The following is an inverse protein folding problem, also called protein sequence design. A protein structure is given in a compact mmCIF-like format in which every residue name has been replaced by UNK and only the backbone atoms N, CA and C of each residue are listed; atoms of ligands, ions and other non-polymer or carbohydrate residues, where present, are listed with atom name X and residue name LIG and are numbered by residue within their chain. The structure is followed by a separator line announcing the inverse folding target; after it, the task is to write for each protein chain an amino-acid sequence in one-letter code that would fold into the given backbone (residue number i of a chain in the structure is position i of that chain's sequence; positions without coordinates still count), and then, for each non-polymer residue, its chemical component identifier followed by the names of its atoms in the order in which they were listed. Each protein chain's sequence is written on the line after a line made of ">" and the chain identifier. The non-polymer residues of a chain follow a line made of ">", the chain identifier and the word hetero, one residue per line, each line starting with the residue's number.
data_IF_585398354557
#
_entry.id   IF_585398354557
#
_cell.length_a   1.000
_cell.length_b   1.000
_cell.length_c   1.000
_cell.angle_alpha   90.00
_cell.angle_beta   90.00
_cell.angle_gamma   90.00
#
_symmetry.space_group_name_H-M   'P 1'
#
loop_
_entity.id
_entity.type
_entity.pdbx_description
1 polymer ?
#
# COMPACT_ATOMS: atom_id res chain seq x y z
N UNK A 1 58.66 54.80 -1.72
CA UNK A 1 57.68 54.98 -0.48
C UNK A 1 56.95 55.30 -1.55
N UNK A 2 55.53 54.83 -1.04
CA UNK A 2 54.14 54.26 -1.33
C UNK A 2 54.04 53.33 -2.09
N UNK A 3 52.80 52.51 -1.32
CA UNK A 3 52.63 50.50 -1.40
C UNK A 3 51.64 50.46 -2.64
N UNK A 4 52.18 49.62 -3.89
CA UNK A 4 51.45 49.20 -4.93
C UNK A 4 50.52 48.34 -4.29
N UNK A 5 49.01 48.62 -4.80
CA UNK A 5 48.31 47.33 -3.99
C UNK A 5 47.38 47.62 -5.60
N UNK A 6 47.54 46.30 -6.37
CA UNK A 6 47.04 45.34 -7.02
C UNK A 6 47.40 44.56 -7.53
N UNK A 7 47.35 43.08 -7.39
CA UNK A 7 47.31 41.58 -7.40
C UNK A 7 46.03 40.55 -6.79
N UNK A 8 44.71 40.45 -7.13
CA UNK A 8 44.58 39.23 -8.21
C UNK A 8 45.05 38.04 -7.29
N UNK A 9 43.73 37.53 -7.42
CA UNK A 9 42.86 36.15 -7.40
C UNK A 9 44.25 35.09 -6.33
N UNK A 10 43.02 34.26 -5.48
CA UNK A 10 42.97 32.69 -5.00
C UNK A 10 43.59 32.75 -3.94
N UNK A 11 42.35 31.66 -3.07
CA UNK A 11 42.58 30.39 -2.95
C UNK A 11 41.38 29.61 -2.81
N UNK A 12 41.22 28.56 -3.51
CA UNK A 12 39.98 27.20 -3.04
C UNK A 12 40.41 27.06 -1.85
N UNK A 13 39.42 26.55 -1.07
CA UNK A 13 39.62 25.12 -0.41
C UNK A 13 39.56 25.38 0.93
N UNK A 14 38.67 24.84 1.60
CA UNK A 14 38.56 24.32 2.65
C UNK A 14 37.37 23.32 2.37
N UNK A 15 37.31 21.90 2.55
CA UNK A 15 36.90 20.82 2.54
C UNK A 15 35.79 20.81 3.87
N UNK A 16 34.72 20.41 3.66
CA UNK A 16 33.59 20.25 4.70
C UNK A 16 33.51 18.63 4.42
N UNK A 17 34.56 18.09 4.62
CA UNK A 17 34.32 16.44 4.67
C UNK A 17 33.90 16.04 5.81
N UNK A 18 32.00 16.37 6.17
CA UNK A 18 31.29 15.92 7.14
C UNK A 18 30.98 14.41 7.01
N UNK A 19 31.36 13.45 7.47
CA UNK A 19 31.57 12.03 7.60
C UNK A 19 30.28 11.82 7.48
N UNK A 20 29.56 11.39 6.29
CA UNK A 20 28.68 10.59 6.16
C UNK A 20 28.92 9.25 6.14
N UNK A 21 28.76 8.56 7.11
CA UNK A 21 29.19 7.20 7.22
C UNK A 21 28.27 6.78 6.64
N UNK A 22 28.60 6.12 5.49
CA UNK A 22 27.14 5.00 4.72
C UNK A 22 26.98 4.15 6.17
N UNK A 23 25.30 5.04 6.96
CA UNK A 23 24.88 3.27 7.45
C UNK A 23 24.39 2.37 6.32
N UNK A 24 24.96 1.43 6.65
CA UNK A 24 25.00 0.17 6.21
C UNK A 24 23.64 -0.32 6.39
N UNK A 25 22.20 0.04 5.77
CA UNK A 25 21.59 -0.50 6.30
C UNK A 25 21.32 -1.94 5.83
N UNK A 26 21.63 -3.02 6.47
CA UNK A 26 21.24 -4.41 5.99
C UNK A 26 19.83 -4.70 5.00
N UNK A 27 19.71 -4.20 3.85
CA UNK A 27 18.90 -4.90 2.80
C UNK A 27 18.49 -6.22 2.96
N UNK A 28 17.60 -6.78 4.04
CA UNK A 28 16.63 -7.64 4.17
C UNK A 28 16.15 -7.45 3.13
N UNK A 29 15.21 -7.52 1.96
CA UNK A 29 14.71 -7.41 0.79
C UNK A 29 13.65 -7.03 1.41
N UNK A 30 12.94 -6.53 2.02
CA UNK A 30 11.24 -6.14 2.43
C UNK A 30 10.56 -6.28 0.60
N UNK A 31 10.12 -6.77 0.54
CA UNK A 31 9.16 -7.22 -0.93
C UNK A 31 7.83 -6.33 -0.39
N UNK A 32 7.54 -5.01 -1.37
CA UNK A 32 6.52 -4.52 -1.36
C UNK A 32 5.62 -5.01 -1.84
N UNK A 33 4.22 -4.34 -1.52
CA UNK A 33 2.89 -5.24 -1.97
C UNK A 33 2.97 -5.05 -3.72
N UNK A 34 3.11 -3.29 -4.05
CA UNK A 34 3.49 -3.35 -5.62
C UNK A 34 4.36 -3.84 -6.50
N UNK A 35 5.68 -4.62 -5.90
CA UNK A 35 6.55 -5.50 -6.11
C UNK A 35 6.03 -6.81 -6.23
N UNK A 36 5.48 -7.37 -5.17
CA UNK A 36 4.79 -8.87 -4.64
C UNK A 36 3.81 -8.79 -6.23
N UNK A 37 3.06 -7.58 -5.97
CA UNK A 37 1.44 -8.04 -7.01
C UNK A 37 1.89 -7.66 -8.40
N UNK A 38 3.03 -7.15 -8.95
CA UNK A 38 3.27 -7.28 -10.30
C UNK A 38 4.00 -8.50 -10.75
N UNK A 39 4.15 -9.69 -9.88
CA UNK A 39 5.48 -10.22 -10.33
C UNK A 39 4.44 -11.74 -10.07
N UNK A 40 3.27 -11.61 -9.09
CA UNK A 40 2.58 -12.71 -8.93
C UNK A 40 1.03 -12.52 -9.29
N UNK A 41 0.56 -11.13 -9.46
CA UNK A 41 -0.94 -10.33 -9.44
C UNK A 41 -1.60 -10.56 -8.30
N UNK A 42 -2.46 -10.29 -7.54
CA UNK A 42 -3.32 -9.50 -6.65
C UNK A 42 -3.67 -10.77 -6.36
N UNK A 43 -4.70 -11.16 -6.95
CA UNK A 43 -5.59 -12.70 -6.76
C UNK A 43 -5.14 -13.41 -6.16
N UNK A 44 -3.54 -13.66 -6.27
CA UNK A 44 -2.17 -14.86 -6.23
C UNK A 44 -2.04 -14.48 -4.68
N UNK A 45 -1.99 -13.58 -4.49
CA UNK A 45 -2.17 -13.05 -2.37
C UNK A 45 -3.11 -12.95 -1.94
N UNK A 46 -4.42 -12.44 -2.43
CA UNK A 46 -6.14 -12.14 -1.27
C UNK A 46 -6.61 -13.45 -0.78
N UNK A 47 -5.80 -14.34 -2.22
CA UNK A 47 -6.65 -15.80 -2.02
C UNK A 47 -5.49 -17.16 -1.34
N UNK A 48 -4.14 -16.21 -0.05
CA UNK A 48 -3.71 -17.17 0.56
C UNK A 48 -4.12 -17.38 1.70
N UNK A 49 -3.98 -18.29 2.29
CA UNK A 49 -4.48 -18.86 3.83
C UNK A 49 -3.36 -17.40 4.59
N UNK A 50 -3.77 -15.93 5.09
CA UNK A 50 -3.32 -15.34 6.17
C UNK A 50 -2.88 -16.01 7.58
N UNK A 51 -3.92 -16.98 7.95
CA UNK A 51 -2.95 -17.65 9.20
C UNK A 51 -2.06 -18.60 9.18
N UNK A 52 -1.60 -19.28 7.98
CA UNK A 52 -0.50 -19.87 7.89
C UNK A 52 0.54 -19.16 7.15
N UNK A 53 0.45 -18.24 6.33
CA UNK A 53 1.59 -17.27 6.00
C UNK A 53 2.53 -16.43 6.53
N UNK A 54 3.37 -16.68 6.57
CA UNK A 54 5.07 -15.90 7.12
C UNK A 54 4.34 -14.47 7.27
N UNK A 55 5.10 -13.83 8.68
CA UNK A 55 4.31 -12.79 8.95
C UNK A 55 5.03 -11.38 8.23
N UNK A 56 5.61 -12.23 7.09
CA UNK A 56 6.26 -10.73 6.11
C UNK A 56 5.08 -10.96 5.06
N UNK A 57 4.34 -11.44 4.29
CA UNK A 57 3.37 -12.29 3.85
C UNK A 57 2.05 -11.59 3.89
N UNK A 58 1.93 -11.22 5.36
CA UNK A 58 0.68 -11.34 5.77
C UNK A 58 -0.04 -9.54 5.34
N UNK A 59 1.07 -8.66 5.20
CA UNK A 59 0.33 -7.16 4.77
C UNK A 59 0.09 -7.53 3.41
N UNK A 60 0.94 -8.05 2.67
CA UNK A 60 0.87 -8.18 1.06
C UNK A 60 -0.62 -8.90 0.82
N UNK A 61 -0.96 -9.87 1.60
CA UNK A 61 -2.32 -10.70 1.62
C UNK A 61 -3.55 -9.42 2.09
N UNK A 62 -3.15 -8.72 3.05
CA UNK A 62 -4.33 -7.85 3.45
C UNK A 62 -4.38 -6.94 2.63
N UNK A 63 -3.25 -6.49 1.96
CA UNK A 63 -3.44 -5.39 1.14
C UNK A 63 -4.27 -6.09 -0.32
N UNK A 64 -4.13 -7.00 -0.35
CA UNK A 64 -4.42 -7.83 -1.87
C UNK A 64 -6.19 -8.19 -1.31
N UNK A 65 -6.56 -8.55 -0.37
CA UNK A 65 -7.89 -8.45 -0.22
C UNK A 65 -8.43 -7.29 -0.60
N UNK A 66 -8.09 -6.43 0.18
CA UNK A 66 -8.71 -4.46 0.89
C UNK A 66 -8.78 -4.36 -0.98
N UNK A 67 -7.60 -4.28 -2.20
CA UNK A 67 -7.95 -4.04 -3.15
C UNK A 67 -8.83 -5.22 -4.11
N UNK A 68 -9.38 -6.42 -3.89
CA UNK A 68 -10.12 -7.58 -4.63
C UNK A 68 -11.66 -6.56 -3.92
N UNK A 69 -11.61 -6.54 -2.21
CA UNK A 69 -13.05 -6.37 -2.16
C UNK A 69 -13.87 -4.69 -2.25
N UNK A 70 -12.75 -3.80 -2.85
CA UNK A 70 -13.26 -2.42 -3.13
C UNK A 70 -13.38 -2.53 -4.54
N UNK A 71 -12.72 -3.79 -5.59
CA UNK A 71 -12.79 -3.92 -7.02
C UNK A 71 -14.24 -4.49 -7.09
N UNK A 72 -14.56 -5.47 -6.19
CA UNK A 72 -15.72 -6.55 -6.40
C UNK A 72 -17.07 -5.71 -5.98
N UNK A 73 -17.21 -4.93 -5.13
CA UNK A 73 -17.65 -4.29 -3.85
C UNK A 73 -18.37 -3.36 -5.10
N UNK A 74 -18.90 -2.76 -6.42
CA UNK A 74 -19.30 -2.26 -6.97
C UNK A 74 -20.08 -1.18 -6.57
N UNK A 75 -21.69 -1.75 -6.04
CA UNK A 75 -22.61 -1.16 -5.36
C UNK A 75 -22.24 -1.22 -3.91
N UNK A 76 -21.70 -1.65 -3.61
CA UNK A 76 -20.87 -1.65 -2.14
C UNK A 76 -21.53 -3.33 -2.04
N UNK A 77 -20.98 -3.59 -0.92
CA UNK A 77 -21.52 -5.02 0.34
C UNK A 77 -22.17 -4.45 1.62
N UNK A 78 -22.97 -5.07 2.01
CA UNK A 78 -23.51 -5.18 3.27
C UNK A 78 -22.83 -5.84 4.62
N UNK A 79 -22.97 -5.33 5.65
CA UNK A 79 -22.43 -5.71 6.72
C UNK A 79 -23.27 -7.29 6.90
N UNK A 80 -22.46 -8.45 7.03
CA UNK A 80 -23.51 -9.82 7.47
C UNK A 80 -24.64 -9.41 8.52
N UNK A 81 -25.89 -9.71 8.32
CA UNK A 81 -26.89 -10.00 8.91
C UNK A 81 -27.76 -8.75 8.66
N UNK A 82 -27.50 -7.76 7.79
CA UNK A 82 -27.46 -6.34 7.78
C UNK A 82 -28.66 -6.29 6.21
N UNK A 83 -29.95 -6.26 6.05
CA UNK A 83 -30.42 -5.86 5.17
C UNK A 83 -30.13 -4.79 4.24
N UNK A 84 -29.31 -4.68 3.12
CA UNK A 84 -29.50 -3.46 2.45
C UNK A 84 -30.15 -3.30 1.14
N UNK A 85 -30.67 -2.35 0.25
CA UNK A 85 -31.47 -2.56 -0.93
C UNK A 85 -30.75 -1.24 -1.70
N UNK A 86 -30.48 -1.56 -2.75
CA UNK A 86 -30.86 0.11 -4.19
C UNK A 86 -32.43 0.41 -4.18
N UNK A 87 -32.97 1.88 -3.93
CA UNK A 87 -34.39 2.02 -4.23
C UNK A 87 -34.19 2.94 -5.20
N UNK A 88 -35.02 3.19 -6.15
CA UNK A 88 -35.50 4.67 -6.76
C UNK A 88 -35.75 5.77 -5.95
N UNK A 89 -36.01 6.57 -6.77
CA UNK A 89 -36.34 7.88 -6.06
C UNK A 89 -37.47 7.68 -5.61
N UNK A 90 -38.82 7.06 -6.03
CA UNK A 90 -39.81 7.19 -5.73
C UNK A 90 -39.83 5.62 -4.37
N UNK A 91 -38.60 5.35 -3.91
CA UNK A 91 -38.85 4.69 -2.79
C UNK A 91 -38.96 3.39 -3.28
N UNK A 92 -38.94 2.73 -4.48
CA UNK A 92 -39.47 1.32 -5.03
C UNK A 92 -38.04 0.61 -4.54
N UNK A 93 -38.04 -0.31 -4.15
CA UNK A 93 -36.35 -1.20 -4.07
C UNK A 93 -36.54 -1.95 -5.57
N UNK A 94 -34.56 -1.45 -6.15
CA UNK A 94 -34.96 -2.22 -7.27
C UNK A 94 -33.75 -3.39 -7.17
N UNK A 95 -32.77 -3.44 -6.40
CA UNK A 95 -31.99 -4.58 -5.90
C UNK A 95 -31.70 -4.83 -4.96
N UNK A 96 -31.47 -6.07 -3.80
CA UNK A 96 -30.97 -6.10 -3.01
C UNK A 96 -29.02 -6.36 -2.87
N UNK A 97 -28.85 -5.44 -2.11
CA UNK A 97 -26.94 -5.67 -1.63
C UNK A 97 -26.72 -6.51 -1.21
N UNK A 98 -25.69 -7.45 -1.69
CA UNK A 98 -25.15 -8.77 -1.05
C UNK A 98 -24.56 -8.33 0.10
N UNK A 99 -24.64 -9.32 0.91
CA UNK A 99 -23.87 -9.49 2.39
C UNK A 99 -22.52 -9.60 1.78
N UNK A 100 -21.47 -8.91 2.99
CA UNK A 100 -19.81 -9.65 2.58
C UNK A 100 -18.96 -10.66 2.61
N UNK A 101 -20.10 -11.97 3.34
CA UNK A 101 -19.64 -12.83 3.03
C UNK A 101 -20.41 -13.95 1.56
N UNK A 102 -21.15 -13.47 1.51
CA UNK A 102 -22.07 -13.75 0.08
C UNK A 102 -21.38 -13.63 -1.18
N UNK A 103 -19.98 -12.70 -1.11
CA UNK A 103 -18.80 -12.20 -1.98
C UNK A 103 -17.74 -13.16 -1.86
N UNK A 104 -17.46 -13.00 -0.56
CA UNK A 104 -15.91 -13.03 0.16
C UNK A 104 -15.77 -14.71 0.63
N UNK A 105 -14.85 -15.46 0.70
CA UNK A 105 -14.39 -16.45 1.43
C UNK A 105 -14.87 -16.14 2.91
N UNK A 106 -15.65 -16.83 3.99
CA UNK A 106 -15.89 -17.25 5.23
C UNK A 106 -14.58 -16.46 6.16
N UNK A 107 -13.05 -16.87 5.83
CA UNK A 107 -12.31 -16.53 6.37
C UNK A 107 -11.54 -15.00 6.43
N UNK A 108 -12.29 -14.27 5.34
CA UNK A 108 -11.98 -13.08 5.07
C UNK A 108 -12.95 -11.59 6.08
N UNK A 109 -12.18 -11.02 6.45
CA UNK A 109 -13.04 -9.87 7.18
C UNK A 109 -12.99 -8.44 6.47
N UNK A 110 -14.16 -7.82 6.59
CA UNK A 110 -14.29 -6.15 6.15
C UNK A 110 -13.18 -5.09 6.50
N UNK A 111 -12.54 -4.50 5.39
CA UNK A 111 -11.42 -3.72 5.82
C UNK A 111 -12.10 -2.63 6.48
N UNK A 112 -11.22 -2.63 7.98
CA UNK A 112 -11.16 -1.72 8.90
C UNK A 112 -10.79 -0.45 8.58
#
# INVERSE_FOLDING_TARGET
>A
MKPLRFCVISCLSIFILSLFAPVSISSQAFMTAEEAFEVHGIEHYAYMDASKADARLKPIILEARKRIIYSVAGDGWAQDGVKAYVADSKGNIKERIPCFHELFPADWEPPI
#
